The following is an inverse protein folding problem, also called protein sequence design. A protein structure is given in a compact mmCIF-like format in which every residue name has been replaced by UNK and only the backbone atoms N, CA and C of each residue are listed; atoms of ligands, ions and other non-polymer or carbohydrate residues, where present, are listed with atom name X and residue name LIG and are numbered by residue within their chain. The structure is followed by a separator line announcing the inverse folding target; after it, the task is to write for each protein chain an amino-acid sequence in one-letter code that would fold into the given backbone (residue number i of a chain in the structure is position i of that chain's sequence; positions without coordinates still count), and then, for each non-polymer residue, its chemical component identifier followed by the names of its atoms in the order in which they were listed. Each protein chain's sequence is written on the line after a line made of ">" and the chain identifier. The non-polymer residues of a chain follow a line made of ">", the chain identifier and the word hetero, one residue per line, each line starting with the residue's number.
data_IF_160723029198
#
_entry.id   IF_160723029198
#
_cell.length_a   1.000
_cell.length_b   1.000
_cell.length_c   1.000
_cell.angle_alpha   90.00
_cell.angle_beta   90.00
_cell.angle_gamma   90.00
#
_symmetry.space_group_name_H-M   'P 1'
#
loop_
_entity.id
_entity.type
_entity.pdbx_description
1 polymer ?
#
# COMPACT_ATOMS: atom_id res chain seq x y z
N UNK A 1 62.14 0.67 -11.00
CA UNK A 1 61.58 1.85 -11.13
C UNK A 1 60.10 1.89 -10.46
N UNK A 2 59.71 2.19 -9.76
CA UNK A 2 58.21 2.61 -9.39
C UNK A 2 57.26 1.94 -10.40
N UNK A 3 57.34 2.98 -11.47
CA UNK A 3 56.56 2.89 -12.70
C UNK A 3 57.11 1.37 -13.45
N UNK A 4 57.98 0.88 -13.64
CA UNK A 4 58.10 -0.40 -13.95
C UNK A 4 57.41 -1.27 -13.48
N UNK A 5 57.61 -1.39 -12.05
CA UNK A 5 56.85 -2.21 -11.22
C UNK A 5 55.25 -1.93 -11.32
N UNK A 6 54.81 -0.90 -11.56
CA UNK A 6 53.54 -0.21 -11.84
C UNK A 6 52.91 -1.25 -13.14
N UNK A 7 53.92 -0.77 -14.05
CA UNK A 7 52.88 -1.47 -15.49
C UNK A 7 53.45 -2.96 -15.33
N UNK A 8 54.37 -3.64 -14.66
CA UNK A 8 54.17 -5.20 -14.67
C UNK A 8 53.00 -5.70 -13.84
N UNK A 9 52.14 -5.07 -12.71
CA UNK A 9 51.28 -5.39 -11.92
C UNK A 9 49.84 -5.09 -13.16
N UNK A 10 50.08 -4.07 -13.70
CA UNK A 10 48.69 -3.86 -14.48
C UNK A 10 48.95 -3.74 -15.89
N UNK A 11 50.13 -4.47 -16.20
CA UNK A 11 50.06 -5.07 -17.94
C UNK A 11 48.72 -6.00 -18.27
N UNK A 12 48.95 -6.71 -17.31
CA UNK A 12 47.50 -7.41 -17.98
C UNK A 12 46.39 -7.53 -17.68
N UNK A 13 45.94 -5.73 -17.60
CA UNK A 13 44.51 -5.23 -17.59
C UNK A 13 44.06 -5.82 -18.80
N UNK A 14 43.12 -6.92 -19.37
CA UNK A 14 42.45 -6.94 -20.37
C UNK A 14 41.35 -5.79 -20.87
N UNK A 15 41.61 -5.33 -22.31
CA UNK A 15 40.71 -4.34 -22.51
C UNK A 15 39.07 -4.75 -22.50
N UNK A 16 38.17 -3.97 -21.92
CA UNK A 16 36.43 -4.21 -21.63
C UNK A 16 36.19 -4.86 -22.54
N UNK A 17 35.68 -5.76 -22.65
CA UNK A 17 34.69 -6.60 -23.52
C UNK A 17 33.77 -5.49 -24.19
N UNK A 18 33.50 -5.62 -25.71
CA UNK A 18 32.74 -4.66 -26.65
C UNK A 18 31.16 -4.19 -25.87
N UNK A 19 30.79 -5.42 -25.60
CA UNK A 19 29.70 -5.32 -24.50
C UNK A 19 29.37 -4.76 -23.59
N UNK A 20 30.55 -4.78 -22.41
CA UNK A 20 30.96 -3.64 -20.91
C UNK A 20 30.25 -2.31 -21.09
N UNK A 21 30.59 -1.69 -22.28
CA UNK A 21 30.73 -0.22 -22.47
C UNK A 21 28.47 -0.26 -22.53
N UNK A 22 28.10 -1.14 -23.54
CA UNK A 22 26.29 -0.94 -23.07
C UNK A 22 25.93 -1.27 -21.90
N UNK A 23 26.69 -2.05 -21.29
CA UNK A 23 25.78 -2.59 -19.92
C UNK A 23 26.47 -1.56 -19.10
N UNK A 24 27.16 -0.98 -18.82
CA UNK A 24 27.51 0.19 -18.01
C UNK A 24 26.80 1.24 -18.56
N UNK A 25 26.15 1.63 -19.59
CA UNK A 25 25.39 2.83 -19.69
C UNK A 25 23.93 2.16 -19.62
N UNK A 26 23.40 1.28 -19.32
CA UNK A 26 22.46 0.68 -18.34
C UNK A 26 22.39 0.51 -17.13
N UNK A 27 23.69 0.39 -16.52
CA UNK A 27 23.57 0.84 -15.12
C UNK A 27 23.64 2.70 -14.90
N UNK A 28 24.40 3.47 -15.61
CA UNK A 28 24.12 4.81 -15.51
C UNK A 28 22.65 5.05 -15.65
N UNK A 29 22.20 4.82 -16.44
CA UNK A 29 20.66 5.23 -17.21
C UNK A 29 20.06 4.94 -15.95
N UNK A 30 19.76 3.79 -15.55
CA UNK A 30 19.11 3.12 -14.58
C UNK A 30 19.26 3.85 -13.13
N UNK A 31 20.21 4.47 -13.04
CA UNK A 31 20.59 5.89 -11.62
C UNK A 31 19.76 7.38 -12.08
N UNK A 32 18.98 7.03 -13.15
CA UNK A 32 17.70 8.43 -13.20
C UNK A 32 16.64 7.61 -12.47
N UNK A 33 16.52 6.47 -12.33
CA UNK A 33 15.48 6.38 -11.64
C UNK A 33 15.05 6.56 -10.09
N UNK A 34 16.07 6.48 -9.63
CA UNK A 34 16.82 6.42 -8.34
C UNK A 34 15.99 7.66 -7.84
N UNK A 35 16.55 8.95 -7.74
CA UNK A 35 15.42 10.25 -7.71
C UNK A 35 13.93 10.21 -7.36
N UNK A 36 13.45 9.77 -8.75
CA UNK A 36 11.72 9.21 -8.75
C UNK A 36 11.59 8.57 -7.57
N UNK A 37 12.45 7.17 -7.79
CA UNK A 37 11.96 6.04 -6.30
C UNK A 37 12.29 6.76 -4.61
N UNK A 38 13.16 7.65 -4.51
CA UNK A 38 13.45 8.35 -3.15
C UNK A 38 12.12 9.07 -3.32
N UNK A 39 12.12 9.92 -4.46
CA UNK A 39 10.99 10.95 -3.79
C UNK A 39 9.87 10.10 -3.58
N UNK A 40 9.12 9.36 -4.09
CA UNK A 40 8.52 8.40 -3.87
C UNK A 40 8.28 7.81 -2.23
N UNK A 41 9.10 7.61 -1.87
CA UNK A 41 9.65 6.96 -0.60
C UNK A 41 9.49 7.81 0.48
N UNK A 42 10.07 9.10 -0.02
CA UNK A 42 9.41 10.63 1.03
C UNK A 42 8.48 11.08 1.09
N UNK A 43 7.40 10.77 -0.34
CA UNK A 43 6.16 11.53 -0.33
C UNK A 43 5.14 10.56 0.62
N UNK A 44 5.64 8.98 0.56
CA UNK A 44 4.53 8.11 1.36
C UNK A 44 5.07 7.92 2.60
N UNK A 45 6.09 7.57 2.52
CA UNK A 45 6.86 7.09 4.30
C UNK A 45 6.36 8.19 5.51
N UNK A 46 6.39 9.33 5.59
CA UNK A 46 5.68 10.50 6.79
C UNK A 46 4.05 10.15 6.95
N UNK A 47 3.31 9.26 5.93
CA UNK A 47 1.62 9.34 5.66
C UNK A 47 1.60 8.17 7.12
N UNK A 48 0.98 8.80 8.25
CA UNK A 48 0.69 7.77 9.28
C UNK A 48 -0.64 7.75 9.48
N UNK A 49 -1.57 6.77 9.76
CA UNK A 49 -2.87 7.11 9.98
C UNK A 49 -3.26 6.11 11.24
N UNK A 50 -4.10 6.50 12.48
CA UNK A 50 -4.71 5.95 13.35
C UNK A 50 -5.76 6.22 13.76
N UNK A 51 -6.13 5.37 14.57
CA UNK A 51 -7.46 5.78 15.33
C UNK A 51 -7.57 5.82 16.92
N UNK A 52 -7.73 6.17 17.65
CA UNK A 52 -8.02 6.22 18.85
C UNK A 52 -9.06 5.70 19.40
N UNK A 53 -8.82 5.00 20.82
CA UNK A 53 -9.99 4.49 21.10
C UNK A 53 -12.04 5.29 21.41
N UNK A 54 -11.55 6.77 21.48
CA UNK A 54 -12.47 7.23 21.48
C UNK A 54 -13.25 7.50 20.03
N UNK A 55 -12.64 7.24 19.27
CA UNK A 55 -13.35 6.87 17.57
C UNK A 55 -12.62 8.15 16.91
N UNK A 56 -11.56 9.15 17.22
CA UNK A 56 -10.89 9.93 16.39
C UNK A 56 -9.84 9.38 15.48
N UNK A 57 -10.03 9.77 14.51
CA UNK A 57 -9.17 9.15 13.42
C UNK A 57 -8.38 10.40 13.20
N UNK A 58 -6.84 10.09 13.03
CA UNK A 58 -5.34 10.84 13.07
C UNK A 58 -5.31 10.28 11.00
N UNK A 59 -5.94 11.53 10.51
CA UNK A 59 -4.77 11.29 9.03
C UNK A 59 -3.64 12.26 9.15
N UNK A 60 -3.01 11.92 8.01
CA UNK A 60 -1.63 12.54 7.39
C UNK A 60 -1.75 13.90 7.72
N UNK A 61 -2.87 14.49 7.61
CA UNK A 61 -3.12 15.86 6.93
C UNK A 61 -4.17 16.60 7.74
N UNK A 62 -4.85 15.77 8.84
CA UNK A 62 -5.78 16.49 9.66
C UNK A 62 -6.37 15.31 10.78
N UNK A 63 -6.91 15.82 11.65
CA UNK A 63 -7.29 14.64 12.70
C UNK A 63 -9.06 15.26 12.33
N UNK A 64 -9.51 14.00 12.50
CA UNK A 64 -10.91 14.09 12.64
C UNK A 64 -11.71 13.27 13.69
N UNK A 65 -12.45 14.72 14.64
CA UNK A 65 -12.92 13.37 15.69
C UNK A 65 -14.09 12.91 15.45
N UNK A 66 -14.36 11.56 15.82
CA UNK A 66 -15.92 10.74 15.81
C UNK A 66 -16.87 11.44 15.06
N UNK A 67 -17.52 12.52 16.04
CA UNK A 67 -18.49 13.52 15.73
C UNK A 67 -18.16 13.98 14.56
N UNK A 68 -17.62 14.57 13.74
CA UNK A 68 -16.85 14.94 12.42
C UNK A 68 -17.08 14.09 11.60
N UNK A 69 -17.08 12.82 11.53
CA UNK A 69 -17.25 11.60 10.52
C UNK A 69 -19.11 10.87 10.91
N UNK A 70 -19.88 11.88 9.40
CA UNK A 70 -21.09 11.35 9.38
C UNK A 70 -21.08 9.73 8.67
N UNK A 71 -20.67 9.48 7.91
CA UNK A 71 -21.06 8.29 7.10
C UNK A 71 -19.34 7.40 6.46
N UNK A 72 -19.66 6.28 6.10
CA UNK A 72 -18.39 6.16 5.55
C UNK A 72 -18.85 5.18 3.98
N UNK A 73 -18.44 5.52 3.12
CA UNK A 73 -18.46 4.61 1.44
C UNK A 73 -18.28 3.71 1.66
N UNK A 74 -18.17 2.70 1.59
CA UNK A 74 -17.36 1.16 1.44
C UNK A 74 -17.91 0.34 -0.13
N UNK A 75 -17.94 1.20 -1.27
CA UNK A 75 -18.94 0.82 -2.28
C UNK A 75 -17.75 -0.02 -3.31
N UNK A 76 -16.35 0.89 -2.54
CA UNK A 76 -15.29 -0.01 -3.52
C UNK A 76 -14.43 -0.42 -2.51
N UNK A 77 -14.68 -1.15 -1.27
CA UNK A 77 -13.97 -1.69 -0.65
C UNK A 77 -13.39 -2.98 -0.97
N UNK A 78 -14.20 -3.64 -1.25
CA UNK A 78 -14.20 -5.26 -1.88
C UNK A 78 -13.81 -5.37 -3.23
N UNK A 79 -13.81 -4.34 -3.92
CA UNK A 79 -12.95 -4.44 -5.25
C UNK A 79 -11.62 -3.68 -5.93
N UNK A 80 -11.69 -3.09 -4.86
CA UNK A 80 -10.24 -1.98 -4.41
C UNK A 80 -9.69 -1.71 -3.40
N UNK A 81 -9.78 -1.83 -2.25
CA UNK A 81 -9.59 -1.91 -0.87
C UNK A 81 -9.43 0.06 -0.58
N UNK A 82 -10.33 0.35 -1.17
CA UNK A 82 -10.32 1.95 -1.09
C UNK A 82 -12.16 2.22 -0.73
N UNK A 83 -12.01 3.41 0.56
CA UNK A 83 -13.20 3.75 1.34
C UNK A 83 -13.25 5.23 1.02
N UNK A 84 -14.72 5.60 1.69
CA UNK A 84 -14.37 7.43 1.37
C UNK A 84 -15.12 7.59 2.86
N UNK A 85 -14.59 8.22 3.60
CA UNK A 85 -15.10 9.38 4.97
C UNK A 85 -15.88 9.90 4.46
N UNK A 86 -17.03 10.18 4.56
CA UNK A 86 -17.81 11.14 4.89
C UNK A 86 -18.00 12.40 6.10
N UNK A 87 -17.54 13.61 5.51
CA UNK A 87 -17.67 14.36 7.07
C UNK A 87 -18.87 15.04 7.24
N UNK A 88 -19.11 16.16 8.31
CA UNK A 88 -20.52 16.22 8.82
C UNK A 88 -20.31 17.59 7.76
N UNK A 89 -19.64 18.36 6.93
CA UNK A 89 -19.42 19.60 6.70
C UNK A 89 -19.59 18.88 4.57
N UNK A 90 -19.98 18.24 4.44
CA UNK A 90 -20.04 17.21 3.33
C UNK A 90 -18.53 16.50 2.22
N UNK A 91 -17.21 16.88 2.89
CA UNK A 91 -15.81 16.73 2.45
C UNK A 91 -15.98 15.10 1.84
N UNK A 92 -15.56 14.72 1.17
CA UNK A 92 -14.73 13.63 1.21
C UNK A 92 -13.61 12.99 1.11
N UNK A 93 -13.29 12.29 1.94
CA UNK A 93 -11.81 11.66 2.18
C UNK A 93 -11.12 10.63 1.73
N UNK A 94 -10.39 10.32 0.41
CA UNK A 94 -10.33 8.67 0.45
C UNK A 94 -8.97 8.29 1.16
N UNK A 95 -9.66 6.86 1.73
CA UNK A 95 -8.88 5.97 2.05
C UNK A 95 -8.25 4.71 1.79
N UNK A 96 -6.98 5.09 1.16
CA UNK A 96 -7.03 3.82 0.14
C UNK A 96 -5.88 2.64 0.93
N UNK A 97 -6.00 1.20 1.00
CA UNK A 97 -6.33 0.72 2.54
C UNK A 97 -4.83 -0.22 1.72
N UNK A 98 -4.51 -0.17 0.31
CA UNK A 98 -4.11 -0.80 -0.82
C UNK A 98 -2.21 -0.59 -1.02
N UNK A 99 -2.51 1.24 -0.46
CA UNK A 99 -1.02 1.45 -0.22
C UNK A 99 -0.51 1.58 1.39
N UNK A 100 -2.01 2.04 2.05
CA UNK A 100 -0.84 2.07 3.58
C UNK A 100 -1.39 0.97 4.44
N UNK A 101 -0.12 0.16 4.96
CA UNK A 101 -0.58 -1.21 5.59
C UNK A 101 -1.28 -0.89 7.22
N UNK A 102 -2.37 -1.48 8.09
CA UNK A 102 -3.69 -1.55 8.82
C UNK A 102 -4.29 -0.53 8.41
N UNK A 103 -4.51 0.33 7.45
CA UNK A 103 -5.47 1.40 7.52
C UNK A 103 -6.68 0.50 7.22
N UNK A 104 -6.35 -0.59 6.60
CA UNK A 104 -8.03 -1.65 6.42
C UNK A 104 -8.58 -1.66 7.49
N UNK A 105 -7.98 -1.68 9.14
CA UNK A 105 -8.47 -2.36 10.90
C UNK A 105 -8.85 -0.91 10.78
N UNK A 106 -8.67 0.54 10.62
CA UNK A 106 -9.17 1.48 11.09
C UNK A 106 -10.14 1.84 10.18
N UNK A 107 -10.31 1.75 8.98
CA UNK A 107 -11.60 1.36 7.97
C UNK A 107 -12.54 0.47 8.80
N UNK A 108 -12.56 -0.78 8.68
CA UNK A 108 -13.04 -2.07 9.51
C UNK A 108 -13.67 -0.98 10.81
N UNK A 109 -12.94 -0.55 11.67
CA UNK A 109 -13.46 -0.32 12.62
C UNK A 109 -14.40 1.19 12.53
N UNK A 110 -14.17 1.73 11.53
CA UNK A 110 -15.43 2.73 11.46
C UNK A 110 -16.54 2.31 10.84
N UNK A 111 -16.09 1.80 9.91
CA UNK A 111 -17.60 1.12 8.95
C UNK A 111 -18.18 0.33 10.09
N UNK A 112 -17.57 -0.19 10.94
CA UNK A 112 -18.30 -1.64 12.16
C UNK A 112 -19.06 -0.19 13.20
N UNK A 113 -18.58 0.91 13.44
CA UNK A 113 -19.47 1.85 14.47
C UNK A 113 -20.96 2.40 13.24
N UNK A 114 -20.71 2.95 12.58
CA UNK A 114 -21.30 3.41 11.79
C UNK A 114 -22.75 2.65 11.06
N UNK A 115 -22.11 1.09 10.45
CA UNK A 115 -22.67 0.14 9.65
C UNK A 115 -22.34 -0.92 10.49
N UNK A 116 -22.86 -1.54 11.91
CA UNK A 116 -22.61 -2.35 12.55
C UNK A 116 -23.43 -3.56 12.04
N UNK A 117 -24.59 -3.56 11.52
CA UNK A 117 -25.20 -5.08 10.72
C UNK A 117 -24.89 -5.03 9.61
N UNK A 118 -23.75 -4.27 8.53
CA UNK A 118 -23.77 -4.14 7.46
C UNK A 118 -21.89 -4.56 7.21
N UNK A 119 -21.31 -4.10 8.55
CA UNK A 119 -19.78 -4.58 8.65
C UNK A 119 -19.13 -4.83 9.99
N UNK A 120 -17.99 -5.86 9.40
CA UNK A 120 -17.17 -6.25 10.93
C UNK A 120 -15.92 -5.11 11.18
N UNK A 121 -15.75 -5.16 12.27
CA UNK A 121 -14.38 -4.40 12.79
C UNK A 121 -13.26 -4.76 11.82
N UNK A 122 -13.21 -5.88 11.11
CA UNK A 122 -11.90 -6.25 10.37
C UNK A 122 -12.49 -5.63 8.81
N UNK A 123 -13.52 -4.71 8.63
CA UNK A 123 -13.62 -4.42 7.30
C UNK A 123 -14.36 -5.51 6.25
N UNK A 124 -15.06 -6.35 7.34
CA UNK A 124 -15.82 -7.80 6.16
C UNK A 124 -17.25 -7.61 6.31
N UNK A 125 -17.74 -7.89 5.04
CA UNK A 125 -19.06 -7.66 5.36
C UNK A 125 -20.04 -8.90 6.16
N UNK A 126 -20.68 -8.19 7.22
CA UNK A 126 -21.73 -9.17 8.02
C UNK A 126 -22.33 -10.01 7.01
N UNK A 127 -22.15 -11.54 7.30
CA UNK A 127 -22.89 -12.53 6.76
C UNK A 127 -24.53 -12.36 7.31
N UNK A 128 -25.10 -11.90 6.91
CA UNK A 128 -26.64 -12.48 6.53
C UNK A 128 -26.80 -14.18 6.98
N UNK A 129 -27.35 -15.04 8.11
CA UNK A 129 -27.62 -15.94 8.69
C UNK A 129 -28.15 -16.57 7.22
N UNK A 130 -27.66 -17.28 5.79
CA UNK A 130 -28.41 -18.08 4.89
C UNK A 130 -27.72 -17.65 3.41
N UNK A 131 -26.60 -17.23 3.32
CA UNK A 131 -25.93 -17.15 2.18
C UNK A 131 -24.83 -17.75 2.06
N UNK A 132 -24.32 -18.87 1.14
CA UNK A 132 -23.09 -19.53 1.09
C UNK A 132 -22.12 -18.83 0.78
N UNK A 133 -20.95 -19.37 1.65
CA UNK A 133 -19.72 -18.71 1.62
C UNK A 133 -19.13 -18.80 0.33
N UNK A 134 -19.01 -17.86 -0.87
CA UNK A 134 -18.60 -17.59 -1.62
C UNK A 134 -16.80 -18.92 -2.43
N UNK A 135 -16.10 -18.85 -0.94
CA UNK A 135 -15.20 -19.32 -1.34
C UNK A 135 -14.75 -20.68 -1.02
N UNK A 136 -15.82 -21.90 -0.96
CA UNK A 136 -15.24 -22.72 -0.69
C UNK A 136 -16.14 -23.63 -1.76
N UNK A 137 -14.55 -23.69 -2.66
CA UNK A 137 -14.91 -25.47 -3.97
C UNK A 137 -15.44 -26.35 -3.48
N UNK A 138 -16.72 -25.92 -4.04
CA UNK A 138 -17.65 -27.48 -3.64
C UNK A 138 -16.70 -29.14 -4.05
N UNK A 139 -16.18 -29.32 -2.76
CA UNK A 139 -15.12 -30.83 -3.21
C UNK A 139 -16.35 -32.13 -2.80
N UNK A 140 -17.16 -32.02 -3.56
CA UNK A 140 -18.29 -33.46 -3.30
C UNK A 140 -19.06 -33.48 -4.73
N UNK A 141 -18.42 -34.13 -5.90
CA UNK A 141 -18.37 -35.24 -6.47
C UNK A 141 -17.88 -35.86 -6.83
N UNK A 142 -16.80 -36.36 -6.87
CA UNK A 142 -16.34 -38.03 -7.77
C UNK A 142 -16.81 -39.12 -6.69
N UNK A 143 -18.01 -39.75 -7.45
CA UNK A 143 -18.54 -40.92 -6.94
C UNK A 143 -19.12 -41.49 -7.37
N UNK A 144 -19.62 -42.24 -8.41
CA UNK A 144 -19.74 -43.23 -9.27
C UNK A 144 -19.82 -43.72 -10.53
#
# INVERSE_FOLDING_TARGET
>A
TRLENAMELYGDVQEPAAYDRPVQWMFIGSLVFVPFYVFGLIKYAPKKYSLDPDGTVHLPNETLAATDIQDIDMDRWMAKSTAELVTVDGRRIKLDAFIFKNLHLIIGSVANRLHPDAWTSEGKPVKSDGEPDPQLPNDGEEGK
#
